data_IF_434689065766
#
_entry.id   IF_434689065766
#
_cell.length_a   1.000
_cell.length_b   1.000
_cell.length_c   1.000
_cell.angle_alpha   90.00
_cell.angle_beta   90.00
_cell.angle_gamma   90.00
#
_symmetry.space_group_name_H-M   'P 1'
#
loop_
_entity.id
_entity.type
_entity.pdbx_description
1 polymer ?
#
# COMPACT_ATOMS: atom_id res chain seq x y z
N UNK A 1 -1.32 9.83 2.84
CA UNK A 1 -0.63 9.13 3.61
C UNK A 1 -1.23 7.84 4.51
N UNK A 2 -0.89 6.45 4.28
CA UNK A 2 -1.86 6.20 5.81
C UNK A 2 -3.55 5.64 5.32
N UNK A 3 -4.14 5.79 4.24
CA UNK A 3 -5.40 6.18 3.66
C UNK A 3 -5.79 4.07 3.59
N UNK A 4 -4.82 3.05 3.71
CA UNK A 4 -5.20 2.25 3.33
C UNK A 4 -4.52 1.29 2.01
N UNK A 5 -3.75 2.45 1.16
CA UNK A 5 -3.21 1.73 -0.12
C UNK A 5 -3.01 0.29 -0.24
N UNK A 6 -1.50 0.10 1.00
CA UNK A 6 -1.02 -0.65 0.73
C UNK A 6 -1.73 -2.30 1.34
N UNK A 7 -3.10 -2.10 2.43
CA UNK A 7 -3.65 -2.98 2.35
C UNK A 7 -4.55 -2.76 1.24
N UNK A 8 -4.94 -2.48 0.96
CA UNK A 8 -5.83 -2.33 -0.74
C UNK A 8 -5.26 -3.41 -1.80
N UNK A 9 -4.00 -2.79 -2.06
CA UNK A 9 -3.03 -3.60 -2.99
C UNK A 9 -2.83 -5.26 -2.51
N UNK A 10 -2.53 -5.44 -1.56
CA UNK A 10 -2.66 -6.73 -0.76
C UNK A 10 -4.25 -7.34 -0.96
N UNK A 11 -4.97 -7.00 -0.63
CA UNK A 11 -6.42 -7.98 -0.77
C UNK A 11 -6.29 -7.81 -2.16
N UNK A 12 -6.17 -7.07 -3.41
CA UNK A 12 -6.07 -7.13 -4.49
C UNK A 12 -6.13 -8.54 -5.00
N UNK A 13 -4.06 -8.32 -4.59
CA UNK A 13 -3.20 -9.73 -4.72
C UNK A 13 -4.16 -10.94 -3.94
N UNK A 14 -4.66 -10.86 -2.80
CA UNK A 14 -4.95 -12.28 -2.49
C UNK A 14 -6.29 -12.72 -3.13
N UNK A 15 -7.20 -11.31 -3.53
CA UNK A 15 -8.52 -11.82 -4.82
C UNK A 15 -8.16 -12.35 -5.66
N UNK A 16 -7.05 -11.65 -6.55
CA UNK A 16 -6.92 -12.45 -7.54
C UNK A 16 -6.51 -14.00 -7.40
N UNK A 17 -5.35 -14.49 -6.72
CA UNK A 17 -4.90 -15.54 -6.22
C UNK A 17 -6.16 -16.67 -6.13
N UNK A 18 -7.19 -16.53 -4.75
CA UNK A 18 -8.31 -16.92 -4.58
C UNK A 18 -8.96 -17.56 -5.76
N UNK A 19 -9.35 -16.62 -6.69
CA UNK A 19 -9.97 -16.74 -7.48
C UNK A 19 -9.13 -17.28 -9.09
N UNK A 20 -8.37 -17.17 -9.24
CA UNK A 20 -7.47 -17.72 -10.04
C UNK A 20 -5.76 -18.03 -9.77
N UNK A 21 -5.46 -19.10 -9.08
CA UNK A 21 -4.60 -19.51 -8.54
C UNK A 21 -3.33 -19.82 -9.86
N UNK A 22 -4.09 -19.99 -11.41
CA UNK A 22 -3.04 -20.15 -12.33
C UNK A 22 -2.60 -18.72 -12.57
N UNK A 23 -2.71 -17.95 -12.39
CA UNK A 23 -2.36 -16.07 -12.63
C UNK A 23 -0.75 -16.42 -12.07
N UNK A 24 0.17 -15.70 -12.43
CA UNK A 24 1.47 -15.22 -11.52
C UNK A 24 0.83 -13.87 -11.44
N UNK A 25 1.05 -13.44 -9.98
CA UNK A 25 0.73 -12.27 -9.28
C UNK A 25 1.79 -11.87 -8.53
N UNK A 26 2.61 -10.62 -9.14
CA UNK A 26 3.80 -10.08 -8.01
C UNK A 26 3.28 -8.81 -7.27
N UNK A 27 3.59 -8.87 -6.16
CA UNK A 27 3.48 -7.56 -5.49
C UNK A 27 4.82 -7.14 -5.28
N UNK A 28 5.43 -5.98 -5.19
CA UNK A 28 6.84 -5.50 -4.87
C UNK A 28 6.73 -3.79 -4.90
N UNK A 29 6.92 -3.57 -3.33
CA UNK A 29 7.77 -2.17 -3.02
C UNK A 29 8.41 -1.68 -4.35
N UNK A 30 7.85 -0.33 -4.80
CA UNK A 30 9.34 0.18 -5.52
C UNK A 30 10.42 0.56 -5.33
N UNK A 31 10.87 0.19 -3.53
CA UNK A 31 11.97 0.53 -2.79
C UNK A 31 12.62 -1.11 -3.00
N UNK A 32 11.73 -2.31 -2.85
CA UNK A 32 12.47 -3.36 -3.48
C UNK A 32 12.91 -3.37 -4.65
N UNK A 33 11.82 -3.31 -5.58
CA UNK A 33 12.18 -2.91 -6.99
C UNK A 33 13.48 -2.37 -7.77
N UNK A 34 13.47 -1.04 -6.99
CA UNK A 34 14.86 -0.47 -6.96
C UNK A 34 15.94 -1.17 -6.61
N UNK A 35 15.99 -2.09 -5.39
CA UNK A 35 17.08 -2.90 -4.67
C UNK A 35 17.51 -3.88 -5.69
N UNK A 36 15.88 -4.57 -7.09
CA UNK A 36 17.08 -5.66 -7.32
C UNK A 36 17.16 -4.77 -8.84
N UNK A 37 16.90 -3.94 -9.20
CA UNK A 37 17.64 -3.07 -10.26
C UNK A 37 18.99 -2.96 -9.90
N UNK A 38 19.81 -2.15 -8.84
CA UNK A 38 20.97 -2.03 -8.21
C UNK A 38 21.34 -3.48 -8.26
N UNK A 39 21.40 -4.44 -7.78
CA UNK A 39 21.81 -5.76 -7.83
C UNK A 39 21.71 -6.39 -8.98
N UNK A 40 20.94 -6.13 -9.95
CA UNK A 40 21.20 -6.74 -11.63
C UNK A 40 22.36 -6.13 -11.98
N UNK A 41 22.60 -4.64 -11.77
CA UNK A 41 23.58 -3.89 -12.71
C UNK A 41 24.71 -4.20 -12.39
N UNK A 42 24.87 -4.20 -10.69
CA UNK A 42 25.89 -4.70 -9.95
C UNK A 42 26.73 -6.03 -10.63
N UNK A 43 25.95 -6.95 -10.69
CA UNK A 43 26.12 -8.54 -10.89
C UNK A 43 25.61 -8.67 -12.58
N UNK A 44 25.74 -7.85 -13.20
CA UNK A 44 25.02 -8.00 -14.85
C UNK A 44 24.12 -8.72 -15.35
N UNK A 45 23.11 -9.30 -14.18
CA UNK A 45 22.04 -9.97 -14.48
C UNK A 45 20.74 -8.97 -15.01
N UNK A 46 20.52 -8.06 -15.47
CA UNK A 46 19.56 -7.14 -16.07
C UNK A 46 18.70 -7.88 -16.63
N UNK A 47 19.29 -9.30 -17.63
CA UNK A 47 18.50 -10.04 -18.57
C UNK A 47 17.64 -10.84 -17.51
N UNK A 48 17.81 -11.44 -16.46
CA UNK A 48 17.65 -12.16 -15.54
C UNK A 48 16.59 -11.32 -14.73
N UNK A 49 16.25 -10.09 -14.36
CA UNK A 49 15.61 -9.13 -13.65
C UNK A 49 14.18 -8.65 -14.97
N UNK A 50 14.89 -8.47 -15.74
CA UNK A 50 13.40 -7.98 -17.53
C UNK A 50 12.97 -9.60 -17.52
N UNK A 51 13.20 -11.01 -17.75
CA UNK A 51 13.06 -11.82 -17.84
C UNK A 51 11.60 -12.04 -16.92
N UNK A 52 12.25 -11.82 -15.17
CA UNK A 52 11.18 -12.00 -14.59
C UNK A 52 10.15 -11.59 -14.28
N UNK A 53 10.04 -9.88 -14.60
CA UNK A 53 8.97 -8.93 -14.75
C UNK A 53 8.02 -9.51 -15.83
N UNK A 54 8.73 -10.02 -16.84
CA UNK A 54 7.86 -10.60 -18.51
C UNK A 54 6.85 -11.46 -18.27
N UNK A 55 7.16 -12.28 -17.32
CA UNK A 55 6.79 -13.62 -16.92
C UNK A 55 4.98 -13.23 -16.15
N UNK A 56 5.27 -11.87 -15.50
CA UNK A 56 3.98 -11.82 -14.55
C UNK A 56 2.57 -11.78 -15.29
N UNK A 57 1.74 -12.09 -14.76
CA UNK A 57 0.42 -11.55 -15.26
C UNK A 57 -0.32 -10.10 -14.76
N UNK A 58 -0.01 -10.39 -13.08
CA UNK A 58 -0.23 -8.93 -12.80
C UNK A 58 0.33 -8.72 -11.38
N UNK A 59 0.98 -7.31 -12.06
CA UNK A 59 2.00 -6.35 -11.31
C UNK A 59 1.34 -5.17 -10.45
N UNK A 60 1.53 -5.48 -9.39
CA UNK A 60 1.42 -4.58 -8.01
C UNK A 60 2.67 -3.78 -7.26
N UNK A 61 2.95 -2.56 -7.64
CA UNK A 61 4.06 -1.75 -7.54
C UNK A 61 2.99 -0.98 -6.37
N UNK A 62 3.58 -1.31 -5.18
CA UNK A 62 3.48 -0.34 -3.99
C UNK A 62 4.22 1.36 -4.13
N UNK A 63 3.75 2.48 -3.48
CA UNK A 63 4.39 3.78 -3.21
C UNK A 63 5.33 4.05 -4.53
N UNK A 64 4.65 4.26 -5.90
CA UNK A 64 5.36 4.44 -6.97
C UNK A 64 6.73 5.83 -6.62
N UNK A 65 6.31 6.74 -5.71
CA UNK A 65 7.52 7.94 -5.85
C UNK A 65 8.45 7.96 -5.03
N UNK A 66 8.68 6.42 -4.59
CA UNK A 66 9.89 6.42 -4.23
C UNK A 66 11.02 6.25 -5.39
N UNK A 67 10.46 6.08 -6.84
CA UNK A 67 11.52 5.62 -7.76
C UNK A 67 11.76 7.23 -8.49
N UNK A 68 11.25 8.06 -8.10
CA UNK A 68 11.37 9.41 -8.11
C UNK A 68 13.22 9.72 -7.71
N UNK A 69 13.80 10.75 -9.04
CA UNK A 69 15.48 10.74 -8.67
C UNK A 69 16.50 9.61 -8.51
N UNK A 70 15.82 8.39 -9.55
CA UNK A 70 16.19 7.54 -9.34
C UNK A 70 16.30 6.88 -10.65
N UNK A 71 17.12 7.08 -11.48
CA UNK A 71 17.29 7.16 -12.91
C UNK A 71 17.07 5.68 -13.36
N UNK A 72 18.05 4.87 -13.18
CA UNK A 72 18.34 3.88 -13.71
C UNK A 72 17.31 2.70 -13.41
N UNK A 73 16.60 3.05 -11.79
CA UNK A 73 15.32 2.15 -11.65
C UNK A 73 14.12 2.91 -12.61
N UNK A 74 14.35 4.25 -12.51
CA UNK A 74 13.18 4.56 -13.36
C UNK A 74 13.43 4.34 -14.50
N UNK A 75 14.77 4.12 -15.95
CA UNK A 75 14.64 3.16 -17.40
C UNK A 75 13.87 1.97 -17.10
N UNK A 76 14.65 1.17 -16.39
CA UNK A 76 13.86 -0.27 -16.10
C UNK A 76 12.75 -0.61 -15.98
N UNK A 77 11.96 0.60 -15.18
CA UNK A 77 10.53 0.11 -14.53
C UNK A 77 9.68 0.53 -15.66
N UNK A 78 10.49 1.78 -16.94
CA UNK A 78 9.47 2.02 -18.04
C UNK A 78 9.38 0.87 -18.93
N UNK A 79 11.10 -0.18 -19.02
CA UNK A 79 10.69 -1.31 -20.00
C UNK A 79 10.06 -2.13 -19.42
N UNK A 80 9.95 -2.21 -18.28
CA UNK A 80 9.15 -3.55 -17.14
C UNK A 80 7.66 -3.35 -17.62
N UNK A 81 6.99 -1.67 -17.60
CA UNK A 81 5.65 -1.14 -18.03
C UNK A 81 5.69 -1.44 -18.98
N UNK A 82 6.36 -1.03 -20.18
CA UNK A 82 5.80 -1.23 -21.40
C UNK A 82 5.92 -2.72 -21.93
N UNK A 83 6.79 -3.75 -21.58
CA UNK A 83 6.98 -4.81 -21.96
C UNK A 83 5.14 -5.51 -21.35
N UNK A 84 5.06 -5.27 -20.15
CA UNK A 84 3.47 -5.59 -19.83
C UNK A 84 2.56 -5.31 -20.08
N UNK A 85 2.81 -3.80 -20.41
CA UNK A 85 1.67 -3.13 -21.10
C UNK A 85 1.34 -3.76 -22.58
N UNK A 86 2.34 -3.55 -23.48
CA UNK A 86 2.34 -4.59 -24.94
C UNK A 86 1.46 -5.71 -25.11
N UNK A 87 2.20 -6.97 -23.81
CA UNK A 87 1.29 -7.66 -23.61
C UNK A 87 0.10 -8.18 -22.75
N UNK A 88 -0.51 -6.96 -22.36
CA UNK A 88 -2.10 -6.77 -22.13
C UNK A 88 -2.05 -7.59 -20.71
N UNK A 89 -0.91 -7.38 -20.17
CA UNK A 89 -1.20 -8.01 -18.33
C UNK A 89 -1.59 -6.52 -17.69
N UNK A 90 -2.08 -7.14 -16.61
CA UNK A 90 -2.35 -5.83 -15.29
C UNK A 90 -1.26 -5.56 -14.72
N UNK A 91 -1.44 -4.42 -14.37
CA UNK A 91 -0.43 -2.83 -13.62
C UNK A 91 -1.30 -2.40 -13.02
N UNK A 92 -0.72 -2.52 -11.43
CA UNK A 92 -1.84 -1.61 -10.75
C UNK A 92 -0.72 -1.02 -9.88
N UNK A 93 -0.82 0.50 -9.79
CA UNK A 93 0.16 0.89 -8.84
C UNK A 93 -0.31 2.17 -7.91
N UNK A 94 0.74 2.32 -6.75
CA UNK A 94 -0.03 3.09 -5.85
C UNK A 94 0.82 4.45 -5.78
N UNK A 95 0.24 5.63 -5.48
CA UNK A 95 0.91 6.64 -5.14
C UNK A 95 0.52 7.61 -3.94
N UNK A 96 1.26 8.47 -3.53
CA UNK A 96 0.80 9.74 -2.42
C UNK A 96 0.32 10.60 -2.81
N UNK A 97 0.81 10.55 -4.39
CA UNK A 97 0.19 12.03 -5.84
C UNK A 97 -0.01 11.44 -6.96
N UNK A 98 -1.18 12.34 -7.09
CA UNK A 98 -1.39 12.43 -8.71
C UNK A 98 -0.26 12.01 -9.48
N UNK A 99 -0.44 11.23 -10.61
CA UNK A 99 0.71 11.39 -11.65
C UNK A 99 1.53 12.69 -12.31
N UNK A 100 -0.01 13.91 -12.00
CA UNK A 100 0.91 14.57 -12.50
C UNK A 100 1.44 15.85 -11.75
N UNK A 101 1.29 15.47 -10.38
CA UNK A 101 2.04 16.00 -9.23
C UNK A 101 3.65 15.12 -8.83
N UNK A 102 3.90 14.07 -10.12
CA UNK A 102 5.06 13.66 -9.89
C UNK A 102 5.94 13.97 -10.80
N UNK A 103 6.16 15.65 -10.49
CA UNK A 103 6.98 16.20 -11.91
C UNK A 103 8.18 15.88 -11.86
N UNK A 104 9.11 15.12 -10.98
CA UNK A 104 10.75 14.88 -10.84
C UNK A 104 10.47 13.41 -11.69
N UNK A 105 9.55 12.56 -12.44
CA UNK A 105 9.24 11.45 -12.85
C UNK A 105 9.56 11.70 -14.32
N UNK A 106 10.29 11.19 -14.84
CA UNK A 106 10.63 10.71 -16.07
C UNK A 106 9.21 11.35 -17.19
N UNK A 107 9.04 12.17 -17.84
CA UNK A 107 7.63 11.96 -18.88
C UNK A 107 6.69 11.15 -19.32
N UNK A 108 8.06 10.68 -20.31
CA UNK A 108 7.42 8.94 -20.62
C UNK A 108 6.49 8.52 -19.50
N UNK A 109 7.23 8.37 -18.09
CA UNK A 109 6.71 7.36 -17.45
C UNK A 109 5.10 8.01 -16.62
N UNK A 110 5.38 9.43 -16.50
CA UNK A 110 3.96 10.07 -16.38
C UNK A 110 2.72 9.92 -17.01
N UNK A 111 3.13 10.14 -18.79
CA UNK A 111 2.44 10.17 -19.35
C UNK A 111 1.78 8.67 -19.38
N UNK A 112 2.40 7.48 -19.10
CA UNK A 112 2.10 6.09 -19.21
C UNK A 112 0.78 5.82 -17.93
N UNK A 113 1.37 6.53 -17.04
CA UNK A 113 0.48 6.51 -15.68
C UNK A 113 -0.95 7.13 -15.85
N UNK A 114 -0.76 8.12 -16.77
CA UNK A 114 -2.25 9.00 -16.81
C UNK A 114 -2.66 8.25 -18.42
N UNK A 115 -2.37 7.51 -18.68
CA UNK A 115 -3.38 6.31 -19.58
C UNK A 115 -4.05 5.52 -18.57
N UNK A 116 -3.66 5.01 -17.39
CA UNK A 116 -4.61 4.28 -16.56
C UNK A 116 -5.80 4.70 -16.31
N UNK A 117 -6.84 4.40 -15.49
CA UNK A 117 -7.63 4.45 -14.54
C UNK A 117 -7.09 4.75 -13.10
N UNK A 118 -7.24 6.21 -12.72
CA UNK A 118 -6.94 6.50 -11.58
C UNK A 118 -7.87 6.20 -10.36
N UNK A 119 -7.77 5.99 -9.95
CA UNK A 119 -8.90 5.60 -8.28
C UNK A 119 -8.26 7.05 -7.10
N UNK A 120 -8.77 7.73 -6.73
CA UNK A 120 -8.46 8.31 -5.22
C UNK A 120 -9.15 7.68 -4.42
N UNK A 121 -8.25 7.48 -3.02
CA UNK A 121 -8.19 7.01 -1.77
C UNK A 121 -8.92 8.37 -0.86
N UNK A 122 -10.23 8.26 -0.41
CA UNK A 122 -10.44 9.05 0.33
C UNK A 122 -10.36 9.14 1.82
N UNK A 123 -10.08 9.63 2.59
CA UNK A 123 -9.91 9.80 4.02
C UNK A 123 -11.32 9.07 4.43
N UNK A 124 -11.33 7.82 5.50
CA UNK A 124 -12.49 7.20 6.03
C UNK A 124 -13.65 8.35 6.38
N UNK A 125 -14.92 7.90 6.09
CA UNK A 125 -15.95 8.88 7.05
C UNK A 125 -15.81 8.53 8.36
N UNK A 126 -16.90 8.75 9.36
CA UNK A 126 -16.94 8.36 10.51
C UNK A 126 -17.30 6.69 10.90
N UNK A 127 -18.15 6.18 9.76
CA UNK A 127 -18.69 5.02 9.90
C UNK A 127 -17.84 3.63 9.92
N UNK A 128 -16.93 4.36 8.83
CA UNK A 128 -15.70 3.04 8.15
C UNK A 128 -14.50 3.09 9.23
N UNK A 129 -14.04 4.56 10.03
CA UNK A 129 -13.31 4.29 10.97
C UNK A 129 -13.93 3.38 12.12
N UNK A 130 -15.25 3.54 12.82
CA UNK A 130 -15.34 2.54 13.43
C UNK A 130 -15.33 1.51 13.67
N UNK A 131 -15.45 0.96 11.89
CA UNK A 131 -15.75 -0.16 11.36
C UNK A 131 -14.19 -1.08 11.30
N UNK A 132 -13.33 -0.19 11.07
CA UNK A 132 -11.82 -0.42 10.66
C UNK A 132 -11.70 -1.12 12.48
N UNK A 133 -11.82 0.23 13.10
CA UNK A 133 -10.92 -0.09 15.02
C UNK A 133 -11.65 -1.37 15.37
N UNK A 134 -12.81 -1.20 15.30
CA UNK A 134 -13.90 -3.27 15.65
C UNK A 134 -13.60 -4.30 14.99
N UNK A 135 -12.99 -4.33 13.51
CA UNK A 135 -12.27 -5.20 12.84
C UNK A 135 -10.88 -5.50 13.54
N UNK A 136 -9.95 -4.46 13.30
CA UNK A 136 -8.89 -4.72 14.14
C UNK A 136 -9.04 -4.76 15.85
N UNK A 137 -9.79 -4.99 16.51
CA UNK A 137 -10.06 -5.38 18.05
C UNK A 137 -10.39 -6.66 17.75
N UNK A 138 -11.88 -7.35 16.75
CA UNK A 138 -11.37 -8.74 17.17
C UNK A 138 -10.54 -9.22 16.51
N UNK A 139 -9.94 -9.13 15.38
CA UNK A 139 -8.31 -9.57 14.81
C UNK A 139 -7.49 -9.80 15.94
N UNK A 140 -7.44 -8.86 17.24
CA UNK A 140 -5.88 -8.75 18.63
C UNK A 140 -6.91 -9.70 19.44
N UNK A 141 -8.15 -10.38 19.51
CA UNK A 141 -8.94 -10.55 20.17
C UNK A 141 -9.29 -9.97 21.17
N UNK A 142 -9.29 -8.65 21.38
CA UNK A 142 -9.66 -7.12 22.17
C UNK A 142 -11.05 -6.82 22.59
N UNK A 143 -11.47 -7.24 24.04
CA UNK A 143 -12.79 -6.72 24.25
C UNK A 143 -12.67 -5.30 24.15
N UNK A 144 -13.48 -4.45 23.36
CA UNK A 144 -13.30 -2.37 23.97
C UNK A 144 -14.90 -2.42 23.81
N UNK A 145 -15.36 -1.78 24.65
CA UNK A 145 -16.65 -0.52 24.42
C UNK A 145 -16.63 0.17 23.40
N UNK A 146 -18.33 0.11 23.05
CA UNK A 146 -18.47 0.71 21.64
C UNK A 146 -18.07 2.68 21.97
N UNK A 147 -17.97 2.91 23.42
CA UNK A 147 -18.08 4.34 23.25
C UNK A 147 -16.58 5.03 23.06
N UNK A 148 -15.43 4.03 23.42
CA UNK A 148 -14.20 3.69 23.06
C UNK A 148 -13.86 3.84 21.71
N UNK A 149 -14.81 3.53 20.80
CA UNK A 149 -14.87 3.18 19.43
C UNK A 149 -15.22 5.17 18.85
N UNK A 150 -16.31 4.95 19.38
CA UNK A 150 -16.70 6.72 18.97
C UNK A 150 -15.96 7.73 19.29
N UNK A 151 -15.31 7.54 20.50
CA UNK A 151 -14.56 8.64 20.55
C UNK A 151 -12.94 8.71 20.10
N UNK A 152 -12.20 7.85 19.38
CA UNK A 152 -11.19 6.86 18.70
C UNK A 152 -11.38 7.83 17.38
N UNK A 153 -12.76 7.43 16.89
CA UNK A 153 -13.46 7.80 15.74
C UNK A 153 -13.54 8.97 14.90
N UNK A 154 -13.89 10.01 16.38
CA UNK A 154 -14.16 11.40 16.58
C UNK A 154 -12.78 12.12 16.49
N UNK A 155 -12.04 11.69 17.12
CA UNK A 155 -11.10 12.62 17.76
C UNK A 155 -9.58 12.37 16.67
N UNK A 156 -9.68 11.15 15.99
CA UNK A 156 -8.47 10.57 15.15
C UNK A 156 -9.15 11.36 13.54
N UNK A 157 -8.70 12.55 13.15
CA UNK A 157 -9.80 12.94 11.85
C UNK A 157 -8.27 12.68 10.87
N UNK A 158 -7.02 12.47 10.84
CA UNK A 158 -6.00 12.02 9.80
C UNK A 158 -6.01 10.70 8.78
N UNK A 159 -5.94 9.36 9.54
CA UNK A 159 -5.59 8.48 8.70
C UNK A 159 -5.79 7.37 9.79
N UNK A 160 -5.85 5.96 8.94
CA UNK A 160 -5.96 4.62 9.11
C UNK A 160 -4.79 4.55 9.91
N UNK A 161 -3.67 4.48 9.76
CA UNK A 161 -2.18 4.52 10.45
C UNK A 161 -2.49 4.87 11.92
N UNK A 162 -3.12 6.52 12.08
CA UNK A 162 -3.46 7.16 13.35
C UNK A 162 -4.79 6.46 14.00
N UNK A 163 -5.31 5.77 13.47
CA UNK A 163 -6.42 5.40 14.38
C UNK A 163 -6.12 4.05 15.19
N UNK A 164 -5.34 2.83 14.12
CA UNK A 164 -4.74 1.44 14.36
C UNK A 164 -3.26 2.21 16.05
N UNK A 165 -2.73 3.09 15.28
CA UNK A 165 -2.06 3.32 16.31
C UNK A 165 -2.43 3.94 17.57
N UNK A 166 -3.68 4.62 17.74
CA UNK A 166 -4.35 5.17 18.93
C UNK A 166 -4.84 3.28 19.80
N UNK A 167 -5.74 3.17 18.85
CA UNK A 167 -6.30 1.49 19.17
C UNK A 167 -4.62 0.76 20.10
N UNK A 168 -3.66 0.40 19.41
CA UNK A 168 -2.43 -0.37 20.10
C UNK A 168 -2.11 0.38 21.15
N UNK A 169 -2.13 1.64 21.00
CA UNK A 169 -1.29 2.74 22.62
C UNK A 169 -2.24 2.27 23.60
N UNK A 170 -3.81 2.12 23.25
CA UNK A 170 -4.90 1.65 24.45
C UNK A 170 -4.00 0.38 24.88
N UNK A 171 -4.47 -0.45 23.80
CA UNK A 171 -3.69 -2.00 24.46
C UNK A 171 -2.64 -2.28 25.10
N UNK A 172 -1.46 -1.49 24.30
CA UNK A 172 -0.31 -1.51 25.35
C UNK A 172 -0.03 -1.00 26.93
N UNK A 173 -1.13 0.11 26.84
CA UNK A 173 -1.13 0.70 28.19
C UNK A 173 -2.01 0.01 29.13
N UNK A 174 -3.20 -0.15 28.50
CA UNK A 174 -3.78 -1.19 29.49
C UNK A 174 -2.86 -2.81 30.00
N UNK A 175 -2.33 -3.14 29.10
CA UNK A 175 -1.54 -4.62 29.30
C UNK A 175 -0.61 -3.88 30.06
N UNK A 176 0.49 -2.69 30.60
CA UNK A 176 1.42 -2.52 31.17
C UNK A 176 0.89 -2.25 32.43
N UNK A 177 0.50 -1.80 32.38
CA UNK A 177 -0.96 -1.15 33.66
C UNK A 177 -1.94 -1.88 34.54
N UNK A 178 -1.73 -3.14 33.67
CA UNK A 178 -3.10 -3.95 34.27
C UNK A 178 -4.24 -3.49 34.85
N UNK A 179 -4.61 -2.32 33.98
CA UNK A 179 -5.74 -2.10 33.79
C UNK A 179 -6.81 -1.93 32.76
N UNK A 180 -7.86 -2.29 33.01
CA UNK A 180 -9.27 -2.40 31.97
C UNK A 180 -9.03 -1.45 30.46
N UNK A 181 -9.42 -1.71 29.62
CA UNK A 181 -9.81 -0.32 28.62
C UNK A 181 -11.28 0.21 29.12
N UNK A 182 -11.08 1.42 29.41
CA UNK A 182 -11.88 2.53 29.60
C UNK A 182 -11.79 3.49 28.93
N UNK A 183 -12.77 4.51 28.92
CA UNK A 183 -12.16 6.07 28.32
C UNK A 183 -11.66 6.93 28.67
N UNK A 184 -11.27 6.66 30.16
CA UNK A 184 -10.09 7.67 30.78
C UNK A 184 -9.04 6.90 30.27
N UNK A 185 -8.68 5.88 30.19
CA UNK A 185 -7.96 5.22 29.24
C UNK A 185 -7.58 6.07 27.90
N UNK A 186 -8.64 5.77 26.99
CA UNK A 186 -8.61 6.31 26.23
C UNK A 186 -8.15 8.22 25.65
N UNK A 187 -8.11 8.76 26.71
CA UNK A 187 -7.71 10.05 26.22
C UNK A 187 -6.27 10.32 26.42
N UNK A 188 -5.49 9.38 26.64
CA UNK A 188 -4.37 9.49 26.74
C UNK A 188 -3.66 9.38 25.30
#
# INVERSE_FOLDING_TARGET
>A
AGLGKTHLMHSIAHYIIEHNSSLNVLYVTSEDFTNEVINSIQHKKQEELRSKYRNIAVLLVDDIQFVIGKESTQQEFFHTFNALYNSKKQIILSSDKPPKELDVLEERLRSRFSWGLPVDIQPPNYETKVAILRKRAELDNIYIDDEIFDYIATHIKSNIRDLEGALNKIKVYSKLNKKPIDLELSKI
#
